data_IF_269604160549
#
_entry.id   IF_269604160549
#
_cell.length_a   1.000
_cell.length_b   1.000
_cell.length_c   1.000
_cell.angle_alpha   90.00
_cell.angle_beta   90.00
_cell.angle_gamma   90.00
#
_symmetry.space_group_name_H-M   'P 1'
#
loop_
_entity.id
_entity.type
_entity.pdbx_description
1 polymer ?
#
# COMPACT_ATOMS: atom_id res chain seq x y z
N UNK A 1 19.59 -14.49 -5.28
CA UNK A 1 18.15 -13.83 -5.57
C UNK A 1 17.62 -13.33 -3.83
N UNK A 2 18.24 -12.24 -3.42
CA UNK A 2 17.92 -12.40 -2.04
C UNK A 2 16.30 -12.13 -1.79
N UNK A 3 15.41 -12.81 -1.45
CA UNK A 3 14.10 -12.53 -0.27
C UNK A 3 14.26 -11.25 0.09
N UNK A 4 13.25 -10.93 -0.10
CA UNK A 4 12.92 -9.67 0.94
C UNK A 4 12.88 -10.08 2.27
N UNK A 5 13.89 -9.58 3.28
CA UNK A 5 13.78 -10.27 4.46
C UNK A 5 12.70 -9.80 4.81
N UNK A 6 12.49 -10.00 6.38
CA UNK A 6 11.23 -9.05 7.38
C UNK A 6 12.27 -7.99 7.85
N UNK A 7 13.49 -8.05 7.98
CA UNK A 7 13.99 -6.44 8.29
C UNK A 7 13.98 -5.38 7.06
N UNK A 8 13.70 -5.69 5.86
CA UNK A 8 13.77 -5.16 4.69
C UNK A 8 11.67 -4.61 4.69
N UNK A 9 11.66 -5.00 4.84
CA UNK A 9 9.98 -5.01 4.97
C UNK A 9 9.68 -3.92 6.22
N UNK A 10 10.22 -4.38 7.35
CA UNK A 10 9.62 -3.31 8.68
C UNK A 10 10.50 -2.14 8.10
N UNK A 11 11.33 -2.15 7.63
CA UNK A 11 12.22 -0.33 7.28
C UNK A 11 11.54 0.42 6.41
N UNK A 12 10.78 -0.43 5.34
CA UNK A 12 9.87 0.07 4.33
C UNK A 12 8.45 0.50 4.83
N UNK A 13 8.18 -0.42 5.97
CA UNK A 13 7.07 0.07 6.61
C UNK A 13 6.83 1.29 7.02
N UNK A 14 8.30 1.60 8.08
CA UNK A 14 8.46 2.24 8.68
C UNK A 14 8.99 3.77 8.21
N UNK A 15 9.10 4.40 6.99
CA UNK A 15 9.51 5.07 5.50
C UNK A 15 7.45 5.07 5.61
N UNK A 16 6.79 4.23 5.65
CA UNK A 16 5.18 4.49 4.90
C UNK A 16 4.80 5.01 6.06
N UNK A 17 5.09 4.45 7.25
CA UNK A 17 4.52 5.25 8.51
C UNK A 17 4.77 6.98 8.89
N UNK A 18 6.13 6.87 8.28
CA UNK A 18 6.03 8.39 8.29
C UNK A 18 5.22 9.74 6.98
N UNK A 19 5.29 9.11 6.00
CA UNK A 19 4.59 9.78 4.88
C UNK A 19 2.74 9.32 5.51
N UNK A 20 2.57 8.69 6.17
CA UNK A 20 1.44 8.88 5.98
C UNK A 20 1.23 9.81 7.31
N UNK A 21 2.40 9.61 8.22
CA UNK A 21 2.14 11.20 9.49
C UNK A 21 2.73 12.44 8.38
N UNK A 22 3.24 12.88 7.84
CA UNK A 22 3.19 13.56 6.70
C UNK A 22 1.65 14.09 6.24
N UNK A 23 1.11 13.03 5.69
CA UNK A 23 -0.74 13.38 4.93
C UNK A 23 -1.26 13.52 5.96
N UNK A 24 -1.00 13.11 7.51
CA UNK A 24 -1.73 13.96 8.28
C UNK A 24 -1.49 14.96 8.86
N UNK A 25 -0.48 15.57 8.49
CA UNK A 25 0.35 17.16 8.40
C UNK A 25 -0.26 17.78 7.79
N UNK A 26 -0.13 17.47 6.54
CA UNK A 26 -1.07 18.49 5.66
C UNK A 26 -1.87 18.86 5.74
N UNK A 27 -3.09 17.81 5.89
CA UNK A 27 -4.34 17.67 6.13
C UNK A 27 -4.37 18.62 7.17
N UNK A 28 -3.61 18.73 8.39
CA UNK A 28 -4.27 19.38 9.72
C UNK A 28 -4.17 20.99 9.75
N UNK A 29 -2.97 21.49 8.89
CA UNK A 29 -2.59 22.22 8.39
C UNK A 29 -2.81 22.65 6.86
N UNK A 30 -3.89 22.93 6.54
CA UNK A 30 -3.90 23.16 4.88
C UNK A 30 -3.61 24.75 4.25
N UNK A 31 -3.50 25.17 5.16
CA UNK A 31 -2.83 27.08 5.25
C UNK A 31 -1.71 27.02 4.80
N UNK A 32 -0.79 25.95 5.68
CA UNK A 32 0.87 25.94 5.87
C UNK A 32 1.17 26.04 4.22
N UNK A 33 2.19 27.11 4.22
CA UNK A 33 3.32 27.05 2.80
C UNK A 33 4.40 25.49 2.50
N UNK A 34 4.36 24.67 3.23
CA UNK A 34 4.97 23.60 3.31
C UNK A 34 4.35 22.53 3.16
N UNK A 35 4.50 22.08 2.37
CA UNK A 35 4.43 20.46 2.05
C UNK A 35 4.76 19.13 2.41
N UNK A 36 4.36 18.70 3.24
CA UNK A 36 5.27 17.30 3.84
C UNK A 36 5.70 16.52 3.17
N UNK A 37 4.88 15.70 2.16
CA UNK A 37 4.35 14.81 1.56
C UNK A 37 5.19 15.20 0.36
N UNK A 38 6.18 14.53 0.18
CA UNK A 38 6.96 14.82 -1.48
C UNK A 38 6.49 13.83 -2.76
N UNK A 39 6.33 14.51 -3.73
CA UNK A 39 5.60 13.55 -5.19
C UNK A 39 6.72 12.38 -4.94
N UNK A 40 8.04 12.21 -5.04
CA UNK A 40 9.27 11.36 -5.21
C UNK A 40 8.18 10.16 -4.34
N UNK A 41 8.02 10.28 -3.10
CA UNK A 41 7.36 8.82 -2.40
C UNK A 41 6.58 7.83 -2.99
N UNK A 42 5.69 8.65 -4.03
CA UNK A 42 4.53 7.92 -4.37
C UNK A 42 5.86 6.84 -5.79
N UNK A 43 7.00 7.26 -6.41
CA UNK A 43 8.09 7.09 -7.30
C UNK A 43 8.68 5.81 -6.57
N UNK A 44 8.98 6.15 -5.09
CA UNK A 44 9.39 5.39 -4.04
C UNK A 44 8.46 3.55 -3.82
N UNK A 45 7.07 4.06 -3.78
CA UNK A 45 6.36 3.05 -3.76
C UNK A 45 6.16 2.07 -4.87
N UNK A 46 5.98 3.22 -6.09
CA UNK A 46 5.97 2.81 -7.24
C UNK A 46 7.18 1.75 -7.94
N UNK A 47 8.42 2.00 -7.54
CA UNK A 47 9.60 1.02 -7.46
C UNK A 47 9.73 -0.07 -7.10
N UNK A 48 9.18 -0.13 -5.38
CA UNK A 48 8.74 -1.32 -4.80
C UNK A 48 7.72 -2.02 -5.39
N UNK A 49 6.74 -1.58 -5.82
CA UNK A 49 5.53 -2.47 -6.29
C UNK A 49 6.56 -3.43 -7.61
N UNK A 50 7.10 -2.61 -8.36
CA UNK A 50 7.69 -3.52 -9.53
C UNK A 50 9.11 -4.39 -9.37
N UNK A 51 9.56 -3.91 -8.23
CA UNK A 51 10.59 -5.55 -7.34
C UNK A 51 9.66 -6.53 -6.96
N UNK A 52 8.56 -6.30 -6.35
CA UNK A 52 7.62 -7.07 -5.87
C UNK A 52 7.43 -8.21 -6.76
N UNK A 53 6.67 -6.85 -7.82
CA UNK A 53 6.28 -7.51 -8.86
C UNK A 53 6.73 -8.80 -9.38
N UNK A 54 8.21 -8.38 -9.94
CA UNK A 54 9.07 -9.20 -10.37
C UNK A 54 9.63 -10.48 -9.73
N UNK A 55 8.99 -10.48 -8.82
CA UNK A 55 9.57 -12.07 -7.26
C UNK A 55 8.40 -12.73 -7.72
N UNK A 56 7.35 -12.56 -8.16
CA UNK A 56 6.03 -12.83 -7.99
C UNK A 56 5.14 -13.90 -9.09
N UNK A 57 4.86 -15.03 -9.21
CA UNK A 57 4.01 -15.27 -10.07
C UNK A 57 2.71 -14.22 -11.43
N UNK A 58 2.65 -14.54 -12.25
CA UNK A 58 1.32 -13.47 -12.66
C UNK A 58 0.06 -13.57 -12.13
N UNK A 59 -0.71 -12.53 -11.34
CA UNK A 59 -1.93 -12.83 -11.14
C UNK A 59 -2.99 -13.04 -11.86
N UNK A 60 -3.57 -14.46 -11.85
CA UNK A 60 -4.45 -14.86 -12.99
C UNK A 60 -5.66 -14.68 -12.05
N UNK A 61 -6.21 -14.43 -11.33
CA UNK A 61 -7.85 -14.30 -10.77
C UNK A 61 -7.60 -13.49 -9.47
N UNK A 62 -8.91 -13.53 -8.99
CA UNK A 62 -8.76 -12.35 -7.81
C UNK A 62 -8.37 -13.71 -6.39
N UNK A 63 -8.02 -12.69 -5.61
CA UNK A 63 -7.55 -13.49 -4.57
C UNK A 63 -8.10 -12.91 -3.19
N UNK A 64 -8.55 -14.07 -2.92
CA UNK A 64 -9.43 -13.92 -1.13
C UNK A 64 -8.28 -13.64 -0.03
N UNK A 65 -8.56 -12.40 0.86
CA UNK A 65 -7.67 -12.17 2.08
C UNK A 65 -7.24 -13.66 2.65
N UNK A 66 -6.23 -13.57 3.03
CA UNK A 66 -6.36 -14.63 4.26
C UNK A 66 -4.90 -15.04 3.95
N UNK A 67 -4.81 -16.37 4.99
CA UNK A 67 -3.46 -16.73 5.52
C UNK A 67 -3.17 -17.09 6.76
N UNK A 68 -1.58 -16.32 7.44
CA UNK A 68 -1.14 -16.29 8.09
C UNK A 68 -1.32 -15.19 8.96
N UNK A 69 -1.18 -14.99 9.74
CA UNK A 69 -1.32 -13.44 10.73
C UNK A 69 -1.00 -12.21 10.16
N UNK A 70 0.61 -12.82 9.65
CA UNK A 70 1.01 -11.70 9.21
C UNK A 70 0.46 -11.38 8.00
N UNK A 71 -0.02 -11.98 6.82
CA UNK A 71 -0.75 -11.54 5.79
C UNK A 71 -2.37 -11.17 6.02
N UNK A 72 -2.58 -11.27 7.21
CA UNK A 72 -3.75 -11.22 7.42
C UNK A 72 -4.07 -9.26 8.03
N UNK A 73 -2.99 -9.04 8.37
CA UNK A 73 -2.65 -7.61 9.18
C UNK A 73 -2.06 -6.98 7.94
N UNK A 74 -1.49 -7.82 6.83
CA UNK A 74 -1.35 -6.89 5.92
C UNK A 74 -2.40 -6.06 4.75
N UNK A 75 -3.40 -7.44 4.78
CA UNK A 75 -4.76 -7.02 4.12
C UNK A 75 -5.77 -5.76 4.98
N UNK A 76 -5.47 -6.14 5.91
CA UNK A 76 -6.43 -5.31 7.21
C UNK A 76 -5.95 -3.74 6.49
N UNK A 77 -4.58 -3.54 7.00
CA UNK A 77 -3.54 -2.13 6.55
C UNK A 77 -4.35 -1.92 4.98
N UNK A 78 -3.91 -3.01 3.95
CA UNK A 78 -4.67 -2.54 3.15
C UNK A 78 -6.12 -1.91 2.86
N UNK A 79 -7.01 -2.38 3.48
CA UNK A 79 -8.32 -1.97 3.77
C UNK A 79 -8.44 -0.45 3.98
N UNK A 80 -7.87 0.20 5.24
CA UNK A 80 -7.71 1.03 5.99
C UNK A 80 -7.12 1.73 4.82
N UNK A 81 -5.74 1.94 4.39
CA UNK A 81 -5.61 2.60 3.08
C UNK A 81 -6.29 3.26 2.19
N UNK A 82 -7.20 2.36 1.52
CA UNK A 82 -8.31 2.42 0.70
C UNK A 82 -9.34 2.76 1.00
N UNK A 83 -9.86 2.82 2.94
CA UNK A 83 -10.73 3.20 3.01
C UNK A 83 -10.34 5.31 3.55
N UNK A 84 -9.05 5.19 3.83
CA UNK A 84 -8.40 6.89 3.87
C UNK A 84 -8.54 7.28 2.24
N UNK A 85 -7.96 6.45 1.20
CA UNK A 85 -8.20 7.13 0.05
C UNK A 85 -9.34 7.44 -0.54
N UNK A 86 -11.06 7.27 -0.05
CA UNK A 86 -11.95 7.54 -0.06
C UNK A 86 -12.68 8.73 0.50
N UNK A 87 -11.98 8.56 1.60
CA UNK A 87 -12.31 9.92 2.66
C UNK A 87 -11.84 11.00 1.75
N UNK A 88 -10.30 11.04 1.65
CA UNK A 88 -9.95 12.01 1.00
C UNK A 88 -10.13 12.50 -0.38
N UNK A 89 -10.51 11.63 -1.75
CA UNK A 89 -11.34 11.51 -2.48
C UNK A 89 -12.60 13.05 -2.60
N UNK A 90 -13.47 12.18 -1.02
CA UNK A 90 -14.50 12.88 -1.05
C UNK A 90 -14.15 14.35 -0.37
N UNK A 91 -13.42 14.49 0.51
CA UNK A 91 -13.11 15.46 1.29
C UNK A 91 -12.70 16.67 -0.04
N UNK A 92 -11.81 16.46 -0.88
CA UNK A 92 -11.31 17.28 -1.82
C UNK A 92 -11.82 17.78 -3.06
N UNK A 93 -12.66 17.15 -3.40
CA UNK A 93 -13.70 17.35 -4.92
C UNK A 93 -12.45 17.63 -5.95
N UNK A 94 -12.23 18.82 -6.55
CA UNK A 94 -11.66 18.73 -7.63
C UNK A 94 -10.41 19.18 -7.61
N UNK A 95 -9.81 19.89 -6.37
CA UNK A 95 -8.79 20.84 -6.27
C UNK A 95 -7.14 20.12 -6.35
N UNK A 96 -5.97 20.52 -7.26
CA UNK A 96 -4.90 19.83 -7.30
C UNK A 96 -4.01 19.00 -6.49
N UNK A 97 -3.91 19.97 -5.24
CA UNK A 97 -3.33 19.09 -4.12
C UNK A 97 -3.73 18.38 -3.39
N UNK A 98 -4.97 18.05 -3.64
CA UNK A 98 -5.58 17.01 -3.11
C UNK A 98 -5.52 15.83 -4.04
N UNK A 99 -4.97 15.61 -5.26
CA UNK A 99 -4.54 14.10 -6.24
C UNK A 99 -3.25 13.31 -5.27
N UNK A 100 -2.41 14.37 -4.79
CA UNK A 100 -1.20 13.74 -4.27
C UNK A 100 -1.45 12.81 -3.50
N UNK A 101 -2.33 13.25 -2.22
CA UNK A 101 -2.37 12.64 -1.06
C UNK A 101 -3.11 11.19 -1.67
N UNK A 102 -4.16 11.34 -2.11
CA UNK A 102 -4.86 9.91 -2.67
C UNK A 102 -4.50 9.78 -3.91
N UNK A 103 -3.63 9.64 -4.31
CA UNK A 103 -2.52 8.79 -5.48
C UNK A 103 -1.54 8.04 -4.47
N UNK A 104 -1.04 9.05 -3.41
CA UNK A 104 -0.25 8.19 -2.84
C UNK A 104 -0.93 6.75 -2.03
N UNK A 105 -2.36 7.23 -1.31
CA UNK A 105 -2.67 6.27 -0.77
C UNK A 105 -3.34 4.64 -1.48
N UNK A 106 -3.45 5.22 -2.90
CA UNK A 106 -3.77 4.19 -4.22
C UNK A 106 -2.96 3.56 -4.01
N UNK A 107 -1.54 3.92 -4.93
CA UNK A 107 -0.52 3.09 -4.51
C UNK A 107 -0.31 2.49 -3.31
N UNK A 108 -0.15 2.78 -2.12
CA UNK A 108 0.31 2.45 -0.89
C UNK A 108 -0.98 1.26 -0.72
N UNK A 109 -2.01 1.03 -0.89
CA UNK A 109 -2.62 -0.22 -0.78
C UNK A 109 -2.59 -0.99 -2.43
N UNK A 110 -2.22 -1.14 -2.96
CA UNK A 110 -1.56 -2.12 -4.23
C UNK A 110 -0.08 -2.43 -3.82
N UNK A 111 0.69 -1.79 -3.27
CA UNK A 111 1.87 -2.43 -1.85
C UNK A 111 1.41 -3.22 -1.59
N UNK A 112 0.64 -2.74 -0.76
CA UNK A 112 0.21 -3.77 0.70
C UNK A 112 -0.27 -5.31 0.17
N UNK A 113 -1.27 -5.04 -0.92
CA UNK A 113 -1.51 -6.31 -1.69
C UNK A 113 -0.64 -6.97 -2.05
N UNK A 114 0.62 -6.44 -2.86
CA UNK A 114 1.84 -7.42 -3.29
C UNK A 114 2.63 -7.60 -2.38
N UNK A 115 2.90 -7.16 -1.09
CA UNK A 115 3.61 -7.19 0.34
C UNK A 115 2.82 -8.52 0.77
N UNK A 116 1.85 -8.30 0.67
CA UNK A 116 0.76 -9.71 1.40
C UNK A 116 1.14 -10.80 0.38
N UNK A 117 0.85 -11.03 -1.04
CA UNK A 117 1.45 -11.74 -1.76
C UNK A 117 2.84 -12.28 -1.56
N UNK A 118 3.59 -11.53 -1.84
CA UNK A 118 5.19 -11.73 -1.30
C UNK A 118 5.20 -12.47 -0.15
N UNK A 119 4.57 -12.02 1.02
CA UNK A 119 5.02 -12.81 2.49
C UNK A 119 3.91 -13.86 2.02
N UNK A 120 3.25 -14.43 1.71
CA UNK A 120 2.35 -15.53 1.36
C UNK A 120 3.14 -16.46 0.22
N UNK A 121 4.10 -16.03 -0.65
CA UNK A 121 4.81 -16.91 -1.55
C UNK A 121 5.89 -17.52 -0.45
N UNK A 122 6.86 -16.27 0.25
CA UNK A 122 8.11 -16.75 1.21
C UNK A 122 7.44 -17.76 2.30
N UNK A 123 6.39 -17.40 2.73
CA UNK A 123 5.73 -18.52 3.48
C UNK A 123 5.21 -20.09 3.25
N UNK A 124 5.49 -20.10 1.39
CA UNK A 124 4.98 -21.31 0.84
C UNK A 124 3.71 -21.36 1.06
N UNK A 125 2.95 -20.25 1.54
CA UNK A 125 1.00 -20.71 1.80
C UNK A 125 0.44 -20.60 0.25
N UNK A 126 -0.32 -21.24 -0.24
CA UNK A 126 -1.33 -20.92 -1.58
C UNK A 126 -2.32 -20.07 -1.63
N UNK A 127 -1.74 -19.21 -2.99
CA UNK A 127 -3.12 -18.23 -2.76
C UNK A 127 -4.58 -19.01 -2.84
N UNK A 128 -5.19 -18.62 -2.35
CA UNK A 128 -6.91 -18.87 -2.03
C UNK A 128 -7.41 -17.62 -3.57
N UNK A 129 -8.31 -18.19 -4.48
CA UNK A 129 -8.49 -17.52 -5.80
C UNK A 129 -9.92 -17.56 -5.38
N UNK A 130 -11.06 -16.22 -5.59
CA UNK A 130 -12.21 -16.26 -5.67
C UNK A 130 -12.72 -16.95 -6.26
N UNK A 131 -13.99 -17.64 -6.12
CA UNK A 131 -15.06 -18.82 -7.15
C UNK A 131 -16.08 -17.88 -6.51
N UNK A 132 -16.89 -17.30 -7.49
CA UNK A 132 -18.08 -17.09 -7.91
C UNK A 132 -19.42 -17.70 -7.54
N UNK A 133 -18.79 -19.56 -7.77
CA UNK A 133 -20.31 -20.19 -7.70
C UNK A 133 -20.29 -20.83 -6.27
N UNK A 134 -19.02 -20.76 -5.57
CA UNK A 134 -19.47 -20.93 -3.74
C UNK A 134 -19.71 -19.85 -3.06
#
# INVERSE_FOLDING_TARGET
MSSFSDSQIGRELKKIQQDIFNISGDISLPDSESVLLKKERIKDIEDHIDIITNKLPPLKEFILPGGSEHISRLHIARTSCRNAERSLISMYGNENLNQLHAKYMNRLSDYLFLLARLVKHNEGVKEEHWDLEK
#
